data_IF_146794550647
#
_entry.id   IF_146794550647
#
_cell.length_a   1.000
_cell.length_b   1.000
_cell.length_c   1.000
_cell.angle_alpha   90.00
_cell.angle_beta   90.00
_cell.angle_gamma   90.00
#
_symmetry.space_group_name_H-M   'P 1'
#
loop_
_entity.id
_entity.type
_entity.pdbx_description
1 polymer ?
#
# COMPACT_ATOMS: atom_id res chain seq x y z
N UNK A 1 -39.99 3.45 31.32
CA UNK A 1 -38.98 4.31 29.73
C UNK A 1 -38.00 5.39 30.33
N UNK A 2 -38.34 5.73 31.54
CA UNK A 2 -36.90 7.06 32.02
C UNK A 2 -35.96 6.47 33.21
N UNK A 3 -35.47 4.94 32.77
CA UNK A 3 -34.23 4.64 33.87
C UNK A 3 -33.23 4.34 32.27
N UNK A 4 -33.16 4.40 31.21
CA UNK A 4 -32.52 4.08 30.26
C UNK A 4 -31.85 5.51 29.44
N UNK A 5 -32.09 6.41 29.55
CA UNK A 5 -31.91 7.59 28.89
C UNK A 5 -30.99 8.49 30.11
N UNK A 6 -30.47 8.09 31.54
CA UNK A 6 -29.62 8.90 32.71
C UNK A 6 -28.41 7.73 32.05
N UNK A 7 -28.44 6.94 31.51
CA UNK A 7 -26.99 6.04 31.84
C UNK A 7 -26.23 6.22 30.62
N UNK A 8 -26.78 6.75 29.35
CA UNK A 8 -26.13 7.09 28.52
C UNK A 8 -25.12 8.54 28.66
N UNK A 9 -26.33 9.45 28.77
CA UNK A 9 -25.38 10.93 29.17
C UNK A 9 -24.09 10.73 29.83
N UNK A 10 -24.14 9.67 31.05
CA UNK A 10 -23.25 9.67 32.04
C UNK A 10 -21.68 8.76 31.38
N UNK A 11 -21.90 7.91 30.73
CA UNK A 11 -21.03 7.61 29.83
C UNK A 11 -20.01 8.64 29.05
N UNK A 12 -20.51 9.52 28.88
CA UNK A 12 -20.33 10.68 27.78
C UNK A 12 -19.76 11.51 28.59
N UNK A 13 -20.26 11.82 29.67
CA UNK A 13 -20.00 12.99 30.64
C UNK A 13 -18.31 12.23 31.00
N UNK A 14 -18.11 10.99 31.66
CA UNK A 14 -17.18 10.50 32.39
C UNK A 14 -16.05 10.47 31.11
N UNK A 15 -16.52 10.56 29.82
CA UNK A 15 -15.21 10.13 29.06
C UNK A 15 -14.65 11.31 28.59
N UNK A 16 -14.97 12.81 28.64
CA UNK A 16 -14.98 13.58 28.61
C UNK A 16 -14.09 14.18 29.75
N UNK A 17 -14.07 13.97 31.04
CA UNK A 17 -13.55 14.28 32.14
C UNK A 17 -12.24 13.42 32.73
N UNK A 18 -12.21 12.25 31.44
CA UNK A 18 -11.15 11.68 31.42
C UNK A 18 -9.78 11.89 30.32
N UNK A 19 -10.63 12.60 29.15
CA UNK A 19 -9.92 13.08 28.00
C UNK A 19 -8.77 14.54 28.90
N UNK A 20 -9.62 15.26 29.73
CA UNK A 20 -9.26 16.72 29.94
C UNK A 20 -8.20 16.16 31.09
N UNK A 21 -8.10 15.51 31.53
CA UNK A 21 -6.99 14.91 32.94
C UNK A 21 -5.81 14.47 32.64
N UNK A 22 -5.73 13.50 31.21
CA UNK A 22 -4.92 12.83 30.25
C UNK A 22 -4.01 14.45 29.96
N UNK A 23 -4.70 14.66 29.21
CA UNK A 23 -4.36 16.28 28.78
C UNK A 23 -3.19 16.98 29.61
N UNK A 24 -3.48 17.32 30.63
CA UNK A 24 -2.90 18.04 31.62
C UNK A 24 -1.80 17.03 32.39
N UNK A 25 -1.03 15.96 31.74
CA UNK A 25 0.05 15.51 32.57
C UNK A 25 1.12 14.96 31.47
N UNK A 26 0.72 15.80 30.06
CA UNK A 26 1.87 15.55 29.12
C UNK A 26 2.34 17.43 28.81
N UNK A 27 3.56 17.55 30.26
CA UNK A 27 3.81 18.89 29.37
C UNK A 27 4.14 19.40 28.49
N UNK A 28 5.08 18.62 27.26
CA UNK A 28 5.57 18.80 26.34
C UNK A 28 4.81 17.84 25.43
N UNK A 29 4.04 17.20 25.40
CA UNK A 29 4.01 16.98 23.95
C UNK A 29 3.34 18.13 22.76
N UNK A 30 3.84 18.03 21.20
CA UNK A 30 3.18 18.52 20.34
C UNK A 30 1.90 18.29 20.06
N UNK A 31 0.85 19.09 20.29
CA UNK A 31 -0.19 19.47 20.35
C UNK A 31 -0.18 20.21 18.48
N UNK A 32 -1.42 19.92 17.95
CA UNK A 32 -2.01 19.83 16.63
C UNK A 32 -3.60 19.91 16.57
N UNK A 33 -3.91 20.97 15.45
CA UNK A 33 -5.17 21.39 15.91
C UNK A 33 -5.57 21.60 14.34
N UNK A 34 -6.23 20.72 13.70
CA UNK A 34 -6.84 21.30 12.30
C UNK A 34 -8.07 21.77 11.64
N UNK A 35 -8.42 23.25 12.06
CA UNK A 35 -9.78 23.96 12.60
C UNK A 35 -10.35 23.89 10.77
N UNK A 36 -11.56 23.83 11.06
CA UNK A 36 -12.62 24.24 10.01
C UNK A 36 -12.94 23.13 8.53
N UNK A 37 -12.01 22.26 8.98
CA UNK A 37 -12.00 21.35 7.78
C UNK A 37 -13.30 20.20 7.33
N UNK A 38 -13.54 20.01 6.46
CA UNK A 38 -14.48 18.91 6.24
C UNK A 38 -13.32 17.50 6.30
N UNK A 39 -14.23 16.76 7.11
CA UNK A 39 -13.37 15.30 7.38
C UNK A 39 -14.06 14.10 6.14
N UNK A 40 -13.13 13.42 5.73
CA UNK A 40 -14.07 11.95 4.91
C UNK A 40 -13.35 11.21 5.92
N UNK A 41 -14.24 10.53 7.04
CA UNK A 41 -13.93 9.47 7.99
C UNK A 41 -13.16 8.29 7.08
N UNK A 42 -13.78 7.68 6.11
CA UNK A 42 -13.46 6.51 5.33
C UNK A 42 -14.30 5.17 6.06
N UNK A 43 -15.03 5.80 7.18
CA UNK A 43 -16.26 4.57 7.81
C UNK A 43 -17.57 4.32 6.90
N UNK A 44 -18.07 5.39 6.42
CA UNK A 44 -18.92 5.08 5.41
C UNK A 44 -18.77 6.42 4.31
N UNK A 45 -19.61 6.24 3.37
CA UNK A 45 -19.64 7.50 2.01
C UNK A 45 -20.12 8.40 2.84
N UNK A 46 -19.48 9.67 3.17
CA UNK A 46 -19.99 10.82 3.93
C UNK A 46 -18.44 11.89 4.14
N UNK A 47 -19.18 13.20 4.35
CA UNK A 47 -18.60 14.09 4.73
C UNK A 47 -18.79 14.50 5.72
N UNK A 48 -17.88 15.66 7.25
CA UNK A 48 -18.41 16.06 8.25
C UNK A 48 -17.84 17.05 8.44
N UNK A 49 -18.43 17.93 7.31
CA UNK A 49 -18.07 19.58 6.86
C UNK A 49 -17.99 20.60 8.27
N UNK A 50 -16.98 21.67 8.48
CA UNK A 50 -16.47 22.31 9.64
C UNK A 50 -16.12 21.68 10.93
N UNK A 51 -15.08 21.05 10.87
CA UNK A 51 -14.78 19.77 12.02
C UNK A 51 -13.57 20.74 12.65
N UNK A 52 -12.92 20.57 13.87
CA UNK A 52 -11.95 20.64 14.55
C UNK A 52 -11.52 19.42 14.84
N UNK A 53 -10.10 18.73 14.51
CA UNK A 53 -9.73 17.36 14.86
C UNK A 53 -8.24 18.07 15.46
N UNK A 54 -8.24 17.36 17.00
CA UNK A 54 -6.95 17.64 18.08
C UNK A 54 -6.27 16.47 17.91
N UNK A 55 -5.09 16.43 17.61
CA UNK A 55 -3.74 15.48 17.69
C UNK A 55 -2.87 15.61 18.91
N UNK A 56 -2.47 14.84 19.11
CA UNK A 56 -1.45 14.89 20.46
C UNK A 56 -0.84 13.37 20.20
N UNK A 57 0.56 13.06 20.72
CA UNK A 57 1.25 12.24 20.63
C UNK A 57 0.51 11.31 19.50
N UNK A 58 0.38 11.53 18.49
CA UNK A 58 0.46 10.46 17.49
C UNK A 58 -1.16 10.02 17.04
N UNK A 59 -1.79 10.69 17.91
CA UNK A 59 -3.45 10.15 18.30
C UNK A 59 -4.58 11.36 17.99
N UNK A 60 -5.51 11.09 17.26
CA UNK A 60 -6.34 12.08 17.01
C UNK A 60 -7.69 11.85 18.74
N UNK A 61 -7.34 13.15 19.49
CA UNK A 61 -7.81 13.21 20.72
C UNK A 61 -9.25 13.61 21.23
N UNK A 62 -9.49 14.55 19.90
CA UNK A 62 -11.33 15.08 19.80
C UNK A 62 -10.97 15.09 18.97
N UNK A 63 -12.25 15.14 18.01
CA UNK A 63 -12.76 15.80 17.01
C UNK A 63 -14.28 16.22 17.30
N UNK A 64 -14.99 17.11 16.66
CA UNK A 64 -16.34 17.75 16.66
C UNK A 64 -16.01 18.89 15.59
N UNK A 65 -17.67 19.47 15.92
CA UNK A 65 -17.75 20.99 14.97
C UNK A 65 -17.06 22.01 15.49
N UNK A 66 -16.65 22.70 15.05
CA UNK A 66 -15.35 23.99 15.02
C UNK A 66 -15.82 24.76 15.54
N UNK A 67 -15.31 25.35 17.07
CA UNK A 67 -15.91 25.96 18.03
C UNK A 67 -16.46 25.07 19.33
N UNK A 68 -16.78 23.72 18.85
CA UNK A 68 -17.18 23.11 20.24
C UNK A 68 -16.03 22.09 20.57
N UNK A 69 -14.72 22.21 20.26
CA UNK A 69 -13.86 21.41 20.66
C UNK A 69 -12.57 22.86 21.30
N UNK A 70 -12.60 21.98 22.95
CA UNK A 70 -11.59 23.18 23.29
C UNK A 70 -10.22 22.80 22.90
N UNK A 71 -9.77 23.98 22.43
CA UNK A 71 -8.27 23.83 21.93
C UNK A 71 -7.11 24.26 23.04
N UNK A 72 -6.07 23.65 23.28
CA UNK A 72 -5.00 23.90 25.01
C UNK A 72 -4.84 25.45 23.86
N UNK A 73 -4.09 25.98 24.56
CA UNK A 73 -3.32 27.43 24.84
C UNK A 73 -1.85 27.14 24.23
N UNK A 74 -1.65 26.56 23.49
CA UNK A 74 0.30 26.21 22.68
C UNK A 74 -0.39 25.05 21.46
N UNK A 75 -1.59 24.25 21.33
CA UNK A 75 -1.93 23.70 19.95
C UNK A 75 -1.47 24.67 18.88
N UNK A 76 -0.27 24.07 18.33
CA UNK A 76 -0.31 24.54 16.74
C UNK A 76 -1.48 24.89 16.14
N UNK A 77 -1.95 25.15 15.13
CA UNK A 77 -3.25 25.42 14.09
C UNK A 77 -3.16 25.51 12.77
N UNK A 78 -3.41 24.16 12.12
CA UNK A 78 -3.22 24.51 10.76
C UNK A 78 -4.86 24.63 10.01
N UNK A 79 -5.18 25.59 9.51
CA UNK A 79 -6.27 25.88 8.75
C UNK A 79 -6.57 25.22 7.89
N UNK A 80 -7.93 24.83 8.11
CA UNK A 80 -8.11 23.41 7.24
C UNK A 80 -9.65 23.84 6.43
N UNK A 81 -9.84 25.29 6.66
CA UNK A 81 -11.14 25.84 6.07
C UNK A 81 -11.26 25.36 4.42
N UNK A 82 -12.57 25.27 3.75
CA UNK A 82 -12.52 25.29 2.19
C UNK A 82 -11.36 23.52 2.20
N UNK A 83 -10.66 23.01 3.23
CA UNK A 83 -9.65 21.81 2.65
C UNK A 83 -10.44 20.35 3.19
N UNK A 84 -9.94 19.39 2.59
CA UNK A 84 -10.50 18.12 3.09
C UNK A 84 -9.05 17.25 3.99
N UNK A 85 -9.67 16.90 5.23
CA UNK A 85 -9.08 15.78 5.78
C UNK A 85 -9.62 14.52 5.66
N UNK A 86 -9.14 13.24 5.52
CA UNK A 86 -9.04 11.79 5.50
C UNK A 86 -7.95 11.11 5.96
N UNK A 87 -8.00 9.34 6.23
CA UNK A 87 -7.12 8.75 5.98
C UNK A 87 -5.87 8.59 5.34
N UNK A 88 -4.59 8.53 5.88
CA UNK A 88 -3.59 8.96 4.76
C UNK A 88 -3.75 7.65 3.77
N UNK A 89 -2.85 7.73 2.76
CA UNK A 89 -2.80 6.38 2.04
C UNK A 89 -1.93 5.53 2.07
N UNK A 90 -2.27 4.07 1.40
CA UNK A 90 -1.61 2.98 1.97
C UNK A 90 -0.86 2.35 0.47
N UNK A 91 0.25 1.79 0.66
CA UNK A 91 0.78 0.74 -0.56
C UNK A 91 1.23 -0.58 -0.20
N UNK A 92 0.14 -1.06 -0.68
CA UNK A 92 0.37 -2.92 -0.18
C UNK A 92 1.36 -3.70 -0.78
N UNK A 93 1.73 -3.19 -1.70
CA UNK A 93 2.83 -4.13 -2.42
C UNK A 93 4.24 -2.97 -3.11
N UNK A 94 5.38 -2.63 -2.33
CA UNK A 94 6.24 -1.83 -2.43
C UNK A 94 6.98 -2.42 -2.14
N UNK A 95 8.80 -1.93 -2.91
CA UNK A 95 9.75 -2.38 -2.13
C UNK A 95 10.63 -1.15 -2.11
N UNK A 96 11.38 -1.04 -1.33
CA UNK A 96 11.92 0.21 -0.25
C UNK A 96 13.89 -0.28 -0.50
N UNK A 97 14.28 -0.82 -1.59
CA UNK A 97 15.61 -0.44 -1.79
C UNK A 97 16.72 0.43 -2.01
N UNK A 98 17.72 0.61 -1.66
CA UNK A 98 18.99 1.01 -2.37
C UNK A 98 19.39 0.19 -3.84
N UNK A 99 19.79 0.97 -5.08
CA UNK A 99 19.61 0.82 -6.01
C UNK A 99 20.89 -1.15 -6.00
N UNK A 100 21.36 -1.04 -5.57
CA UNK A 100 22.41 -2.44 -5.63
C UNK A 100 21.46 -3.36 -4.93
N UNK A 101 21.06 -4.21 -5.26
CA UNK A 101 20.09 -5.48 -4.86
C UNK A 101 20.71 -6.03 -4.21
N UNK A 102 22.29 -6.63 -5.19
CA UNK A 102 22.74 -7.45 -4.94
C UNK A 102 23.73 -7.59 -3.51
N UNK A 103 24.45 -6.22 -3.46
CA UNK A 103 25.18 -5.72 -2.25
C UNK A 103 23.96 -5.28 -0.64
N UNK A 104 23.56 -6.23 -0.20
CA UNK A 104 22.22 -5.85 0.72
C UNK A 104 22.88 -5.71 1.63
N UNK A 105 24.59 -5.39 2.03
CA UNK A 105 25.03 -4.30 3.26
C UNK A 105 25.66 -3.19 3.09
N UNK A 106 25.85 -3.04 1.43
CA UNK A 106 25.78 -1.29 1.07
C UNK A 106 24.83 -0.82 0.72
N UNK A 107 23.60 -0.52 1.00
CA UNK A 107 22.78 0.11 0.85
C UNK A 107 22.64 1.57 0.70
N UNK A 108 23.14 2.52 -0.17
CA UNK A 108 22.57 3.68 0.26
C UNK A 108 21.28 4.46 0.76
N UNK A 109 22.02 4.56 2.16
CA UNK A 109 20.90 5.23 2.86
C UNK A 109 20.34 6.63 2.57
N UNK A 110 20.56 7.01 1.63
CA UNK A 110 19.53 8.27 1.13
C UNK A 110 19.39 8.35 0.16
N UNK A 111 19.45 6.98 -0.24
CA UNK A 111 18.71 6.61 -1.60
C UNK A 111 16.69 6.48 -1.17
N UNK A 112 16.87 4.94 -0.08
CA UNK A 112 16.36 4.77 0.95
C UNK A 112 15.51 6.21 1.71
N UNK A 113 15.78 6.64 1.93
CA UNK A 113 15.18 8.04 2.70
C UNK A 113 14.44 8.84 1.56
N UNK A 114 15.19 9.04 1.06
CA UNK A 114 14.46 9.75 -0.29
C UNK A 114 13.14 9.12 -1.07
N UNK A 115 13.24 7.93 -1.26
CA UNK A 115 11.84 7.08 -1.34
C UNK A 115 10.57 7.24 -0.23
N UNK A 116 11.48 6.72 0.65
CA UNK A 116 10.53 6.96 1.83
C UNK A 116 9.93 8.45 1.88
N UNK A 117 10.48 9.43 1.55
CA UNK A 117 10.00 10.81 1.73
C UNK A 117 8.66 11.06 0.39
N UNK A 118 9.44 10.58 -0.60
CA UNK A 118 8.82 10.37 -1.99
C UNK A 118 7.16 9.75 -2.06
N UNK A 119 7.04 9.15 -1.04
CA UNK A 119 5.43 8.21 -0.55
C UNK A 119 5.03 9.03 0.48
N UNK A 120 5.90 10.00 1.49
CA UNK A 120 4.92 10.80 2.12
C UNK A 120 4.64 12.20 1.11
N UNK A 121 5.40 12.59 0.41
CA UNK A 121 4.90 13.97 -0.60
C UNK A 121 3.86 13.26 -1.09
N UNK A 122 3.31 12.31 -1.75
CA UNK A 122 2.04 11.84 -2.15
C UNK A 122 0.66 11.58 -0.71
N UNK A 123 1.26 11.68 -0.14
CA UNK A 123 0.38 10.98 1.05
C UNK A 123 -0.17 9.80 1.99
N UNK A 124 1.28 9.06 1.53
CA UNK A 124 1.52 7.33 1.80
C UNK A 124 1.74 7.41 3.17
N UNK A 125 0.80 6.87 4.13
CA UNK A 125 1.24 7.24 5.62
C UNK A 125 1.48 5.75 6.04
N UNK A 126 1.33 4.55 4.71
CA UNK A 126 1.37 3.47 5.72
C UNK A 126 1.91 2.23 4.39
N UNK A 127 3.19 1.47 4.58
CA UNK A 127 3.98 0.95 3.54
C UNK A 127 3.91 -0.88 3.52
N UNK A 128 3.33 -1.60 3.09
CA UNK A 128 3.85 -3.13 2.68
C UNK A 128 5.16 -3.17 2.18
N UNK A 129 5.88 -3.10 2.66
CA UNK A 129 7.18 -3.88 1.67
C UNK A 129 7.19 -5.83 1.53
N UNK A 130 6.90 -5.77 0.05
CA UNK A 130 6.89 -6.74 -0.27
C UNK A 130 8.12 -8.23 -0.77
N UNK A 131 9.32 -7.46 -0.04
CA UNK A 131 10.18 -8.28 -0.25
C UNK A 131 10.91 -8.00 1.34
N UNK A 132 11.21 -7.89 2.35
CA UNK A 132 11.94 -7.79 3.64
C UNK A 132 13.16 -8.28 3.47
N UNK A 133 14.43 -7.09 3.82
CA UNK A 133 15.52 -8.19 4.26
C UNK A 133 15.96 -7.14 5.87
N UNK A 134 16.89 -8.09 6.44
CA UNK A 134 17.36 -7.63 7.84
C UNK A 134 17.54 -6.17 8.24
N UNK A 135 17.74 -5.15 6.47
CA UNK A 135 18.31 -3.80 6.88
C UNK A 135 16.65 -2.89 6.93
N UNK A 136 15.67 -3.53 6.31
CA UNK A 136 14.43 -2.86 6.53
C UNK A 136 13.82 -2.71 8.15
N UNK A 137 14.40 -3.61 8.98
CA UNK A 137 14.03 -3.06 10.22
C UNK A 137 14.48 -1.60 10.84
N UNK A 138 15.75 -1.30 10.71
CA UNK A 138 16.47 -0.05 10.40
C UNK A 138 15.63 0.81 9.95
N UNK A 139 15.32 0.46 8.95
CA UNK A 139 14.38 1.95 7.91
C UNK A 139 12.92 1.43 8.83
N UNK A 140 12.62 0.91 9.50
CA UNK A 140 10.76 0.73 10.21
C UNK A 140 11.41 1.35 11.68
N UNK A 141 12.33 1.22 11.84
CA UNK A 141 12.86 1.99 13.63
C UNK A 141 13.40 3.09 13.12
N UNK A 142 14.10 3.40 12.43
CA UNK A 142 14.34 5.11 12.02
C UNK A 142 12.78 6.06 11.72
N UNK A 143 12.01 5.39 10.84
CA UNK A 143 10.90 6.27 10.70
C UNK A 143 9.71 6.27 11.51
N UNK A 144 9.70 4.74 12.77
CA UNK A 144 9.08 4.96 13.60
C UNK A 144 9.73 6.07 15.25
N UNK A 145 11.07 6.24 15.31
CA UNK A 145 11.22 7.10 15.74
C UNK A 145 11.36 8.61 15.64
N UNK A 146 10.81 9.01 14.57
CA UNK A 146 10.93 9.98 13.85
C UNK A 146 12.23 10.90 13.63
N UNK A 147 13.50 9.60 13.05
CA UNK A 147 14.36 10.28 12.60
C UNK A 147 14.17 10.85 11.00
N UNK A 148 13.60 9.68 10.36
CA UNK A 148 13.48 9.34 9.03
C UNK A 148 11.81 9.99 9.01
N UNK A 149 11.90 10.88 7.70
CA UNK A 149 10.18 10.98 6.97
C UNK A 149 9.81 9.67 6.32
N UNK A 150 8.93 9.45 6.38
CA UNK A 150 8.29 7.90 5.68
C UNK A 150 7.15 7.82 6.64
N UNK A 151 6.29 6.32 5.61
CA UNK A 151 5.33 5.67 6.16
C UNK A 151 5.56 4.60 7.02
N UNK A 152 4.64 4.57 8.07
CA UNK A 152 5.01 2.78 8.54
C UNK A 152 5.33 1.75 7.75
N UNK A 153 6.14 1.41 8.14
CA UNK A 153 6.57 -0.39 7.47
C UNK A 153 6.15 -1.75 8.12
N UNK A 154 5.43 -2.14 7.06
CA UNK A 154 5.06 -3.75 7.46
C UNK A 154 5.89 -4.47 6.31
N UNK A 155 6.69 -5.66 6.72
CA UNK A 155 7.83 -6.33 6.17
C UNK A 155 7.09 -7.24 5.61
N UNK A 156 7.61 -8.17 4.55
CA UNK A 156 7.07 -9.15 3.85
C UNK A 156 8.40 -9.81 4.67
N UNK A 157 8.40 -11.07 4.69
CA UNK A 157 9.92 -11.84 4.34
C UNK A 157 10.42 -11.48 3.20
N UNK A 158 11.80 -12.09 2.72
CA UNK A 158 12.58 -12.75 1.79
C UNK A 158 11.91 -13.03 0.95
N UNK A 159 11.89 -13.19 -0.63
CA UNK A 159 10.94 -13.80 -0.87
C UNK A 159 11.22 -15.35 -1.09
N UNK A 160 10.34 -16.23 -1.37
CA UNK A 160 10.59 -17.89 -1.16
C UNK A 160 10.08 -18.48 -2.66
N UNK A 161 11.48 -18.75 -2.95
CA UNK A 161 11.93 -18.92 -4.80
C UNK A 161 12.38 -20.54 -4.69
N UNK A 162 11.76 -21.31 -5.65
CA UNK A 162 11.91 -22.87 -6.06
C UNK A 162 13.59 -22.93 -7.22
N UNK A 163 13.66 -24.24 -7.59
CA UNK A 163 15.00 -24.07 -8.57
C UNK A 163 14.83 -23.08 -9.34
N UNK A 164 14.21 -22.85 -10.00
CA UNK A 164 14.63 -21.68 -11.17
C UNK A 164 14.31 -20.43 -10.62
N UNK A 165 15.14 -19.51 -9.32
CA UNK A 165 14.97 -18.63 -8.98
C UNK A 165 14.98 -17.24 -10.49
N UNK A 166 14.22 -16.48 -10.20
CA UNK A 166 13.83 -15.16 -11.19
C UNK A 166 15.23 -13.97 -10.93
N UNK A 167 15.09 -14.03 -9.92
CA UNK A 167 15.78 -12.59 -9.03
C UNK A 167 17.26 -13.45 -7.62
N UNK A 168 18.21 -12.81 -7.88
CA UNK A 168 19.41 -13.53 -7.21
C UNK A 168 19.75 -13.23 -5.66
N UNK A 169 18.65 -12.04 -5.30
CA UNK A 169 18.34 -11.83 -3.91
C UNK A 169 17.24 -12.61 -2.93
N UNK A 170 16.33 -13.87 -4.02
CA UNK A 170 15.76 -14.67 -3.43
C UNK A 170 16.00 -15.71 -2.55
N UNK A 171 15.00 -16.18 -1.65
CA UNK A 171 15.60 -17.66 -0.72
C UNK A 171 15.60 -18.36 -1.52
N UNK A 172 15.77 -19.27 -2.21
CA UNK A 172 15.73 -20.72 -2.70
C UNK A 172 15.79 -21.69 -1.95
N UNK A 173 14.13 -22.19 -1.75
CA UNK A 173 13.99 -23.34 -1.42
C UNK A 173 13.39 -24.80 -2.31
N UNK A 174 14.47 -25.84 -2.27
CA UNK A 174 13.76 -26.93 -2.73
C UNK A 174 13.30 -27.79 -1.99
N UNK A 175 13.29 -28.01 -1.11
CA UNK A 175 13.73 -29.26 -0.10
C UNK A 175 12.27 -28.65 1.28
N UNK A 176 10.94 -29.28 1.19
CA UNK A 176 10.17 -28.60 1.89
C UNK A 176 10.52 -28.82 3.54
N UNK A 177 11.58 -29.82 3.82
CA UNK A 177 11.92 -29.97 5.40
C UNK A 177 12.66 -28.55 5.63
N UNK A 178 13.45 -27.84 4.79
CA UNK A 178 13.70 -26.84 4.99
C UNK A 178 13.25 -25.49 5.06
N UNK A 179 11.56 -25.44 4.97
CA UNK A 179 10.70 -24.70 5.62
C UNK A 179 10.40 -24.45 6.76
N UNK A 180 10.48 -25.16 7.54
CA UNK A 180 10.29 -24.46 8.97
C UNK A 180 10.76 -24.00 9.97
N UNK A 181 12.56 -24.54 9.73
CA UNK A 181 13.17 -23.58 10.53
C UNK A 181 13.48 -21.95 9.53
N UNK A 182 13.08 -21.88 8.72
CA UNK A 182 13.05 -20.75 7.93
C UNK A 182 11.74 -19.54 8.37
N UNK A 183 10.42 -20.11 8.17
CA UNK A 183 9.62 -19.73 8.70
C UNK A 183 9.92 -19.19 10.15
N UNK A 184 9.86 -20.04 10.79
CA UNK A 184 10.22 -19.85 12.72
C UNK A 184 11.11 -18.44 12.63
N UNK A 185 12.55 -18.82 11.99
CA UNK A 185 13.25 -17.55 12.30
C UNK A 185 12.77 -16.34 11.64
N UNK A 186 12.12 -16.11 10.62
CA UNK A 186 11.64 -14.79 10.15
C UNK A 186 9.88 -14.32 11.14
N UNK A 187 9.10 -15.78 11.96
CA UNK A 187 8.70 -15.03 12.55
C UNK A 187 9.22 -14.52 14.00
N UNK A 188 10.76 -15.39 14.68
CA UNK A 188 11.17 -14.61 15.27
C UNK A 188 11.90 -12.99 15.23
N UNK A 189 12.44 -12.95 14.03
CA UNK A 189 13.04 -11.85 13.72
C UNK A 189 11.43 -10.53 13.14
N UNK A 190 10.44 -11.16 13.75
CA UNK A 190 8.78 -10.13 13.49
C UNK A 190 8.89 -9.46 12.12
N UNK A 191 9.09 -10.61 11.30
CA UNK A 191 8.26 -10.31 10.08
C UNK A 191 7.18 -10.21 10.21
N UNK A 192 6.20 -9.47 9.09
CA UNK A 192 4.64 -9.22 9.07
C UNK A 192 4.13 -10.60 8.54
N UNK A 193 4.64 -11.19 7.55
CA UNK A 193 4.24 -12.33 6.91
C UNK A 193 5.30 -12.64 6.01
N UNK A 194 4.88 -13.89 5.09
CA UNK A 194 5.91 -14.48 4.29
C UNK A 194 5.55 -14.06 3.05
N UNK A 195 6.53 -13.54 1.74
CA UNK A 195 6.12 -13.46 0.69
C UNK A 195 6.58 -14.65 -0.47
N UNK A 196 5.59 -15.25 -1.04
CA UNK A 196 6.33 -16.65 -2.07
C UNK A 196 6.04 -16.03 -3.45
N UNK A 197 7.02 -16.88 -4.64
CA UNK A 197 7.15 -16.52 -5.79
C UNK A 197 6.29 -17.57 -6.48
N UNK A 198 6.15 -17.56 -7.79
CA UNK A 198 5.71 -18.42 -8.92
C UNK A 198 6.48 -19.91 -9.44
N UNK A 199 7.63 -20.14 -8.78
CA UNK A 199 8.84 -20.94 -9.34
C UNK A 199 8.88 -21.88 -8.05
N UNK A 200 8.29 -21.86 -6.58
CA UNK A 200 7.62 -22.99 -5.92
C UNK A 200 7.24 -23.87 -6.17
N UNK A 201 7.89 -24.94 -5.75
CA UNK A 201 7.21 -26.36 -6.05
C UNK A 201 5.80 -26.43 -5.07
N UNK A 202 4.88 -26.86 -5.68
CA UNK A 202 3.68 -28.02 -4.59
C UNK A 202 4.63 -28.61 -3.21
N UNK A 203 5.40 -29.12 -2.79
CA UNK A 203 5.64 -29.55 -1.57
C UNK A 203 6.59 -28.38 -0.67
N UNK A 204 6.73 -27.77 -1.25
CA UNK A 204 7.28 -26.60 -0.79
C UNK A 204 6.63 -25.59 -0.45
N UNK A 205 5.05 -25.76 -1.28
CA UNK A 205 3.98 -24.58 -1.20
C UNK A 205 3.41 -25.13 0.24
N UNK A 206 3.05 -26.49 0.04
CA UNK A 206 2.03 -26.90 1.17
C UNK A 206 3.53 -26.56 2.66
N UNK A 207 4.51 -26.93 2.42
CA UNK A 207 4.84 -27.36 3.52
C UNK A 207 5.07 -25.41 4.65
N UNK A 208 5.36 -24.54 3.44
CA UNK A 208 5.16 -22.69 3.64
C UNK A 208 3.69 -22.50 4.56
N UNK A 209 2.83 -23.02 3.81
CA UNK A 209 1.19 -22.99 4.35
C UNK A 209 0.94 -23.08 5.72
N UNK A 210 1.58 -24.68 5.77
CA UNK A 210 1.42 -25.34 7.18
C UNK A 210 1.97 -24.62 8.52
N UNK A 211 3.55 -23.83 7.75
CA UNK A 211 4.76 -23.42 8.84
C UNK A 211 3.66 -22.07 9.21
N UNK A 212 3.49 -21.54 8.09
CA UNK A 212 2.47 -20.24 8.39
C UNK A 212 1.64 -20.08 9.14
N UNK A 213 0.70 -21.51 8.62
CA UNK A 213 -0.20 -20.98 9.97
C UNK A 213 0.08 -21.94 11.67
N UNK A 214 1.47 -22.47 11.74
CA UNK A 214 1.44 -22.68 13.05
C UNK A 214 2.13 -21.26 13.68
N UNK A 215 3.38 -20.56 12.89
CA UNK A 215 3.22 -19.21 13.60
C UNK A 215 2.71 -17.89 13.64
N UNK A 216 1.56 -18.22 12.65
CA UNK A 216 0.31 -17.05 12.72
C UNK A 216 1.05 -16.15 11.84
N UNK A 217 1.49 -16.36 10.79
CA UNK A 217 2.01 -15.37 9.73
C UNK A 217 1.15 -15.38 8.66
N UNK A 218 0.89 -14.32 7.87
CA UNK A 218 0.18 -14.45 6.60
C UNK A 218 0.67 -14.60 6.05
N UNK A 219 0.25 -15.66 4.17
CA UNK A 219 0.82 -15.94 3.07
C UNK A 219 0.74 -14.91 2.40
N UNK A 220 1.62 -13.82 1.31
CA UNK A 220 1.32 -13.04 0.29
C UNK A 220 2.02 -13.57 -0.90
N UNK A 221 1.64 -13.61 -1.91
CA UNK A 221 2.45 -13.50 -3.42
C UNK A 221 2.02 -14.06 -4.12
N UNK A 222 2.65 -14.63 -5.64
CA UNK A 222 2.21 -15.28 -6.68
C UNK A 222 2.33 -16.44 -6.79
N UNK A 223 1.09 -16.67 -7.02
CA UNK A 223 0.36 -18.34 -7.24
C UNK A 223 1.98 -19.09 -7.91
N UNK A 224 2.09 -19.83 -7.38
CA UNK A 224 2.96 -20.71 -7.98
C UNK A 224 2.51 -21.84 -9.28
N UNK A 225 3.15 -21.34 -10.45
CA UNK A 225 3.24 -22.02 -11.47
C UNK A 225 2.35 -23.75 -10.99
N UNK A 226 2.76 -24.75 -11.01
CA UNK A 226 2.85 -26.00 -10.79
C UNK A 226 1.79 -26.61 -9.67
N UNK A 227 1.26 -25.27 -8.64
CA UNK A 227 0.03 -25.13 -8.12
C UNK A 227 -0.86 -24.89 -8.18
N UNK A 228 -1.20 -23.47 -9.29
CA UNK A 228 -2.22 -23.58 -9.77
C UNK A 228 -3.64 -22.39 -8.84
N UNK A 229 -4.42 -21.19 -9.85
CA UNK A 229 -4.95 -20.44 -8.77
C UNK A 229 -6.33 -21.28 -7.72
N UNK A 230 -6.52 -22.31 -8.62
CA UNK A 230 -7.72 -22.92 -7.92
C UNK A 230 -7.06 -23.57 -6.85
N UNK A 231 -6.27 -24.26 -6.41
CA UNK A 231 -5.67 -24.96 -5.33
C UNK A 231 -5.03 -23.86 -4.20
N UNK A 232 -4.22 -22.81 -4.89
CA UNK A 232 -4.15 -21.36 -3.89
C UNK A 232 -5.31 -20.62 -3.41
N UNK A 233 -6.07 -20.64 -4.01
CA UNK A 233 -6.94 -20.02 -3.38
C UNK A 233 -7.83 -20.91 -2.22
N UNK A 234 -7.72 -22.70 -2.40
CA UNK A 234 -8.16 -23.10 -1.33
C UNK A 234 -7.03 -22.69 0.16
N UNK A 235 -5.85 -22.91 -0.28
CA UNK A 235 -4.69 -22.94 0.94
C UNK A 235 -4.46 -22.23 2.18
N UNK A 236 -5.78 -21.21 1.61
CA UNK A 236 -5.25 -20.00 3.43
C UNK A 236 -4.58 -19.04 2.71
N UNK A 237 -4.26 -19.10 1.31
CA UNK A 237 -3.15 -17.87 1.17
C UNK A 237 -3.91 -16.51 1.54
N UNK A 238 -3.01 -15.82 2.07
CA UNK A 238 -4.08 -14.20 2.30
C UNK A 238 -3.74 -13.05 1.19
N UNK A 239 -3.26 -12.90 0.58
CA UNK A 239 -3.01 -11.84 -0.92
C UNK A 239 -2.64 -12.40 -1.66
N UNK A 240 -3.07 -12.39 -3.06
CA UNK A 240 -2.80 -12.32 -4.49
C UNK A 240 -2.27 -11.35 -5.08
N UNK A 241 -0.91 -11.20 -5.69
CA UNK A 241 -0.21 -9.75 -6.18
C UNK A 241 -0.36 -10.06 -7.72
N UNK A 242 -0.45 -8.89 -8.19
CA UNK A 242 -0.37 -8.75 -9.36
C UNK A 242 -1.42 -9.54 -10.63
N UNK A 243 -2.38 -9.54 -9.90
CA UNK A 243 -3.34 -10.80 -10.25
C UNK A 243 -2.84 -12.00 -10.95
N UNK A 244 -1.61 -12.42 -9.98
CA UNK A 244 -1.20 -13.96 -10.22
C UNK A 244 -1.81 -14.90 -9.85
N UNK A 245 -1.77 -16.09 -11.33
CA UNK A 245 -2.77 -17.13 -11.18
C UNK A 245 -4.16 -16.79 -12.16
N UNK A 246 -4.79 -15.45 -12.26
CA UNK A 246 -6.22 -15.05 -12.79
C UNK A 246 -5.11 -14.95 -14.34
N UNK A 247 -4.15 -14.59 -14.07
CA UNK A 247 -3.59 -13.93 -15.52
C UNK A 247 -2.67 -15.22 -16.54
N UNK A 248 -2.58 -16.41 -15.91
CA UNK A 248 -2.37 -17.51 -16.79
C UNK A 248 -3.47 -18.78 -16.27
N UNK A 249 -4.91 -18.55 -16.33
CA UNK A 249 -5.53 -19.73 -16.00
C UNK A 249 -6.00 -20.30 -17.30
N UNK A 250 -5.56 -21.73 -17.33
CA UNK A 250 -5.48 -22.45 -18.77
C UNK A 250 -4.27 -22.26 -19.29
N UNK A 251 -3.15 -21.49 -19.24
CA UNK A 251 -2.02 -21.58 -20.09
C UNK A 251 -0.95 -23.35 -19.34
N UNK A 252 -0.44 -23.65 -20.92
CA UNK A 252 -0.07 -24.80 -20.38
C UNK A 252 1.27 -24.42 -19.40
N UNK A 253 1.33 -25.02 -18.21
CA UNK A 253 2.53 -24.93 -17.28
C UNK A 253 3.82 -24.53 -17.71
N UNK A 254 4.28 -25.27 -19.15
CA UNK A 254 5.76 -25.57 -19.64
C UNK A 254 5.56 -24.51 -20.22
N UNK A 255 4.49 -23.55 -20.92
CA UNK A 255 5.39 -22.59 -21.41
C UNK A 255 5.02 -21.41 -20.67
N UNK A 256 4.55 -21.19 -19.56
CA UNK A 256 5.31 -20.41 -18.11
C UNK A 256 6.83 -20.61 -18.10
N UNK A 257 7.13 -21.83 -18.01
CA UNK A 257 8.34 -21.88 -17.19
C UNK A 257 9.04 -21.80 -18.47
N UNK A 258 8.78 -21.55 -19.51
CA UNK A 258 9.62 -21.23 -20.64
C UNK A 258 10.16 -19.90 -20.38
N UNK A 259 9.62 -18.99 -19.81
CA UNK A 259 10.20 -17.80 -20.22
C UNK A 259 9.82 -17.10 -18.44
N UNK A 260 9.20 -17.77 -17.60
CA UNK A 260 9.25 -17.09 -16.24
C UNK A 260 7.81 -16.65 -16.28
N UNK A 261 6.98 -16.84 -17.29
CA UNK A 261 5.60 -15.65 -17.08
C UNK A 261 5.77 -14.69 -17.69
N UNK A 262 6.50 -14.75 -18.90
CA UNK A 262 6.92 -13.02 -18.94
C UNK A 262 6.18 -13.24 -20.53
N UNK A 263 5.72 -14.46 -20.85
CA UNK A 263 5.34 -14.25 -22.45
C UNK A 263 4.11 -13.64 -22.80
N UNK A 264 3.94 -13.41 -24.21
CA UNK A 264 2.71 -12.74 -24.30
C UNK A 264 1.87 -14.16 -24.56
N UNK A 265 1.71 -15.00 -24.54
CA UNK A 265 0.85 -16.39 -23.98
C UNK A 265 0.25 -16.19 -22.65
N UNK A 266 0.84 -15.64 -21.53
CA UNK A 266 0.23 -15.45 -20.35
C UNK A 266 -0.33 -14.48 -20.52
N UNK A 267 0.00 -13.09 -20.72
CA UNK A 267 -0.97 -11.68 -20.92
C UNK A 267 -2.31 -11.77 -21.99
N UNK A 268 -1.95 -12.84 -22.65
CA UNK A 268 -3.41 -12.78 -24.36
C UNK A 268 -4.14 -13.85 -23.62
N UNK A 269 -4.23 -14.96 -22.40
CA UNK A 269 -4.95 -15.37 -21.43
C UNK A 269 -6.26 -14.72 -21.23
N UNK A 270 -6.16 -13.32 -20.53
CA UNK A 270 -7.20 -12.88 -20.25
C UNK A 270 -7.93 -12.36 -21.10
N UNK A 271 -7.71 -12.46 -22.59
CA UNK A 271 -8.66 -11.85 -23.90
C UNK A 271 -9.50 -14.10 -24.15
N UNK A 272 -8.49 -14.80 -23.26
CA UNK A 272 -9.63 -16.16 -23.49
C UNK A 272 -10.44 -15.87 -22.14
N UNK A 273 -10.66 -16.42 -21.04
CA UNK A 273 -10.97 -16.04 -20.25
C UNK A 273 -12.45 -15.87 -20.33
N UNK A 274 -13.23 -16.84 -20.20
CA UNK A 274 -14.83 -17.16 -20.39
C UNK A 274 -15.64 -16.03 -19.72
N UNK A 275 -16.50 -15.55 -19.44
CA UNK A 275 -17.60 -14.82 -18.31
C UNK A 275 -17.97 -15.67 -17.30
N UNK A 276 -18.00 -17.04 -17.72
CA UNK A 276 -18.54 -18.36 -16.63
C UNK A 276 -17.23 -18.62 -16.00
N UNK A 277 -16.49 -18.37 -16.64
CA UNK A 277 -14.69 -19.21 -15.81
C UNK A 277 -14.57 -17.39 -14.64
N UNK A 278 -14.68 -16.54 -15.06
CA UNK A 278 -14.79 -15.50 -14.44
C UNK A 278 -15.22 -15.22 -13.40
N UNK A 279 -16.96 -15.35 -13.42
CA UNK A 279 -17.63 -15.41 -12.47
C UNK A 279 -17.42 -16.50 -11.47
N UNK A 280 -16.92 -17.49 -11.71
CA UNK A 280 -16.30 -18.95 -11.28
C UNK A 280 -15.12 -18.56 -9.97
N UNK A 281 -14.18 -17.86 -10.40
CA UNK A 281 -12.71 -17.20 -10.05
C UNK A 281 -13.19 -16.25 -8.90
N UNK A 282 -13.56 -15.65 -9.44
CA UNK A 282 -14.62 -14.04 -8.17
C UNK A 282 -15.46 -14.77 -7.46
N UNK A 283 -16.02 -15.79 -7.62
CA UNK A 283 -16.54 -16.63 -6.24
C UNK A 283 -15.88 -17.84 -5.53
N UNK A 284 -14.91 -18.01 -5.94
CA UNK A 284 -13.59 -19.05 -5.14
C UNK A 284 -13.22 -18.14 -4.41
N UNK A 285 -12.49 -16.55 -4.94
CA UNK A 285 -11.95 -16.02 -4.59
C UNK A 285 -12.47 -15.02 -3.07
N UNK A 286 -13.64 -14.85 -3.09
CA UNK A 286 -14.77 -14.32 -2.34
C UNK A 286 -14.79 -15.50 -1.34
N UNK A 287 -14.93 -16.54 -1.27
CA UNK A 287 -15.78 -17.70 -0.73
C UNK A 287 -14.26 -17.96 0.26
N UNK A 288 -13.29 -18.04 -0.48
CA UNK A 288 -11.56 -17.75 0.52
C UNK A 288 -10.99 -16.88 1.34
N UNK A 289 -12.02 -15.97 1.02
CA UNK A 289 -11.23 -14.47 1.69
C UNK A 289 -9.91 -14.03 1.36
N UNK A 290 -9.58 -14.41 0.02
CA UNK A 290 -8.32 -13.53 -0.62
C UNK A 290 -8.43 -12.59 -1.19
N UNK A 291 -7.42 -11.74 -0.38
CA UNK A 291 -7.64 -10.23 -0.89
C UNK A 291 -6.35 -10.14 -1.93
N UNK A 292 -7.01 -8.93 -2.88
CA UNK A 292 -5.79 -8.71 -4.19
C UNK A 292 -5.09 -7.32 -3.84
N UNK A 293 -4.04 -7.73 -4.86
CA UNK A 293 -3.35 -6.14 -4.76
C UNK A 293 -2.55 -6.06 -6.33
N UNK A 294 -3.44 -5.83 -7.03
CA UNK A 294 -3.34 -5.70 -8.99
C UNK A 294 -2.67 -5.21 -9.07
N UNK A 295 -1.93 -4.12 -8.87
CA UNK A 295 -0.83 -3.03 -9.68
C UNK A 295 -0.83 -2.90 -10.72
N UNK A 296 -2.20 -2.28 -10.92
CA UNK A 296 -2.64 -2.06 -12.77
C UNK A 296 -1.84 -1.17 -13.39
N UNK A 297 -1.51 0.17 -12.44
CA UNK A 297 -0.70 0.95 -13.03
C UNK A 297 0.74 0.90 -13.10
N UNK A 298 0.97 -0.16 -12.80
CA UNK A 298 2.73 -0.59 -12.98
C UNK A 298 2.44 -1.32 -14.59
N UNK A 299 1.28 -2.54 -14.62
CA UNK A 299 1.27 -3.00 -15.71
C UNK A 299 0.61 -1.96 -17.21
N UNK A 300 -0.05 -0.44 -16.75
CA UNK A 300 -0.28 0.33 -17.65
C UNK A 300 0.95 1.20 -17.77
N UNK A 301 2.17 1.38 -17.38
CA UNK A 301 3.18 1.80 -17.87
C UNK A 301 3.92 1.03 -19.33
N UNK A 302 3.73 -0.17 -18.47
CA UNK A 302 4.83 -1.12 -19.45
C UNK A 302 4.17 -1.09 -21.26
N UNK A 303 2.80 -0.56 -21.66
CA UNK A 303 2.43 -0.54 -22.72
C UNK A 303 1.90 0.88 -22.81
N UNK A 304 1.38 1.66 -22.49
CA UNK A 304 1.34 3.17 -22.54
C UNK A 304 2.00 4.59 -22.35
N UNK A 305 2.87 5.00 -23.46
CA UNK A 305 3.36 5.38 -23.36
C UNK A 305 2.73 6.95 -22.68
N UNK A 306 1.76 7.10 -22.98
CA UNK A 306 0.45 8.45 -22.19
C UNK A 306 0.81 8.11 -20.48
N UNK A 307 0.70 7.50 -20.16
CA UNK A 307 0.77 7.10 -18.67
C UNK A 307 2.22 7.77 -18.38
N UNK A 308 3.07 6.84 -18.93
CA UNK A 308 4.33 7.45 -18.17
C UNK A 308 4.64 9.11 -19.00
N UNK A 309 4.29 9.85 -19.77
CA UNK A 309 4.65 11.27 -19.92
C UNK A 309 3.65 11.71 -18.91
N UNK A 310 2.52 11.45 -18.39
CA UNK A 310 1.83 12.16 -17.26
C UNK A 310 3.02 12.19 -15.88
N UNK A 311 3.65 11.30 -15.84
CA UNK A 311 4.49 11.07 -14.47
C UNK A 311 5.78 11.95 -14.65
N UNK A 312 6.64 11.61 -16.01
CA UNK A 312 7.59 12.47 -15.95
C UNK A 312 7.14 14.13 -16.64
N UNK A 313 6.37 14.92 -16.60
CA UNK A 313 5.46 15.83 -16.56
C UNK A 313 4.92 16.73 -15.60
N UNK A 314 4.87 15.54 -14.16
CA UNK A 314 4.14 16.11 -13.09
C UNK A 314 5.60 17.12 -12.62
N UNK A 315 5.03 18.41 -12.00
CA UNK A 315 6.15 19.15 -11.28
C UNK A 315 6.68 18.75 -10.05
N UNK A 316 6.33 17.39 -9.31
CA UNK A 316 7.41 16.71 -8.28
C UNK A 316 8.10 16.01 -8.98
N UNK A 317 7.98 15.46 -10.16
CA UNK A 317 8.80 14.25 -11.15
C UNK A 317 10.49 15.18 -10.76
N UNK A 318 10.93 16.63 -11.02
CA UNK A 318 11.93 16.88 -11.09
C UNK A 318 13.07 17.06 -10.16
N UNK A 319 12.31 16.97 -8.90
CA UNK A 319 12.83 16.29 -7.27
C UNK A 319 12.89 15.05 -6.60
N UNK A 320 12.64 14.50 -7.78
CA UNK A 320 13.01 12.67 -7.51
C UNK A 320 14.54 12.58 -7.54
N UNK A 321 15.51 11.93 -6.84
CA UNK A 321 16.71 10.86 -7.21
C UNK A 321 17.13 11.79 -8.52
N UNK A 322 18.02 11.82 -9.25
CA UNK A 322 18.71 11.48 -10.37
C UNK A 322 17.86 10.18 -11.12
N UNK A 323 18.56 9.10 -10.37
CA UNK A 323 18.38 7.95 -10.32
C UNK A 323 17.11 7.20 -10.99
N UNK A 324 16.85 7.73 -10.30
CA UNK A 324 14.78 7.36 -10.87
C UNK A 324 14.06 8.14 -11.57
N UNK A 325 14.68 9.39 -11.85
CA UNK A 325 14.08 10.22 -13.11
C UNK A 325 15.11 9.67 -14.26
N UNK A 326 15.88 9.01 -14.42
CA UNK A 326 16.79 8.38 -15.32
C UNK A 326 16.37 6.95 -15.40
N UNK A 327 15.56 6.15 -14.74
CA UNK A 327 15.56 4.58 -14.55
C UNK A 327 13.92 5.13 -15.59
N UNK A 328 12.64 6.07 -15.24
CA UNK A 328 11.45 6.25 -15.71
C UNK A 328 11.63 6.62 -17.25
N UNK A 329 12.60 7.71 -17.56
CA UNK A 329 12.65 7.75 -18.91
C UNK A 329 13.18 6.97 -19.62
N UNK A 330 14.37 6.25 -19.26
CA UNK A 330 14.79 4.88 -20.02
C UNK A 330 14.11 3.49 -19.83
N UNK A 331 13.86 3.31 -21.37
CA UNK A 331 12.96 1.90 -21.22
C UNK A 331 14.15 0.87 -21.12
N UNK A 332 15.39 0.93 -21.06
CA UNK A 332 15.93 -0.33 -21.16
C UNK A 332 15.88 -1.01 -19.97
N UNK A 333 16.14 -1.27 -18.94
CA UNK A 333 15.44 -1.77 -17.58
C UNK A 333 14.23 -2.50 -18.19
N UNK A 334 12.91 -2.35 -18.71
CA UNK A 334 11.77 -2.78 -18.74
C UNK A 334 12.11 -3.42 -19.99
N UNK A 335 12.62 -3.23 -21.23
CA UNK A 335 12.90 -4.04 -22.80
C UNK A 335 13.42 -5.04 -22.19
N UNK A 336 14.81 -5.22 -21.01
CA UNK A 336 15.35 -6.01 -20.84
C UNK A 336 14.60 -7.40 -20.42
N UNK A 337 13.24 -7.03 -19.57
CA UNK A 337 12.28 -7.91 -18.67
C UNK A 337 11.28 -8.37 -19.45
N UNK A 338 10.47 -7.37 -20.19
CA UNK A 338 9.65 -7.28 -21.26
C UNK A 338 9.35 -7.25 -22.72
N UNK A 339 9.37 -8.48 -23.58
CA UNK A 339 9.44 -7.80 -25.29
C UNK A 339 8.08 -7.55 -25.78
N UNK A 340 8.40 -6.32 -26.51
CA UNK A 340 7.44 -5.46 -27.56
C UNK A 340 5.95 -6.47 -27.42
N UNK A 341 6.63 -7.51 -28.12
CA UNK A 341 5.20 -8.42 -28.26
C UNK A 341 4.27 -8.64 -26.53
N UNK A 342 5.18 -8.83 -25.50
CA UNK A 342 4.83 -9.02 -24.31
C UNK A 342 3.85 -8.23 -24.13
N UNK A 343 4.15 -6.79 -24.06
CA UNK A 343 3.67 -5.32 -23.64
C UNK A 343 2.43 -4.97 -24.80
N UNK A 344 2.61 -5.18 -26.00
CA UNK A 344 0.82 -5.05 -26.84
C UNK A 344 0.17 -5.57 -26.14
N UNK A 345 0.75 -7.41 -25.96
CA UNK A 345 -0.24 -8.68 -25.87
C UNK A 345 -1.17 -7.99 -24.30
N UNK A 346 -0.01 -7.56 -23.20
CA UNK A 346 -0.44 -6.99 -22.14
C UNK A 346 -1.42 -5.32 -22.44
N UNK A 347 -1.08 -4.61 -23.44
CA UNK A 347 -2.13 -3.59 -23.59
C UNK A 347 -3.80 -4.10 -24.49
N UNK A 348 -3.87 -4.86 -24.74
CA UNK A 348 -4.58 -5.85 -25.23
C UNK A 348 -5.55 -6.17 -23.98
N UNK A 349 -5.27 -6.84 -23.10
CA UNK A 349 -5.60 -7.49 -22.14
C UNK A 349 -6.29 -6.68 -21.15
N UNK A 350 -5.45 -5.32 -21.21
CA UNK A 350 -5.80 -4.42 -19.70
C UNK A 350 -6.82 -4.15 -19.75
N UNK A 351 -8.12 -3.71 -20.82
CA UNK A 351 -9.70 -3.33 -20.28
C UNK A 351 -10.19 -4.63 -19.82
N UNK A 352 -9.82 -6.19 -20.12
CA UNK A 352 -10.35 -7.05 -19.61
C UNK A 352 -9.84 -7.49 -18.16
N UNK A 353 -8.92 -7.17 -17.75
CA UNK A 353 -8.21 -6.77 -16.21
C UNK A 353 -9.03 -5.91 -15.70
N UNK A 354 -9.57 -4.51 -15.81
CA UNK A 354 -10.31 -4.08 -15.57
C UNK A 354 -11.90 -4.29 -15.29
N UNK A 355 -12.31 -5.14 -15.86
CA UNK A 355 -13.30 -5.66 -15.67
C UNK A 355 -13.52 -6.80 -14.78
N UNK A 356 -12.31 -7.47 -14.30
CA UNK A 356 -11.96 -8.50 -13.44
C UNK A 356 -11.81 -7.82 -12.36
N UNK A 357 -11.04 -6.63 -12.16
CA UNK A 357 -11.40 -5.66 -11.16
C UNK A 357 -12.71 -5.33 -10.48
N UNK A 358 -13.43 -4.83 -11.13
CA UNK A 358 -14.92 -4.24 -10.91
C UNK A 358 -15.88 -5.60 -10.41
N UNK A 359 -15.93 -7.10 -11.19
CA UNK A 359 -16.33 -8.11 -11.10
C UNK A 359 -15.80 -8.46 -9.35
N UNK A 360 -14.55 -8.64 -9.23
CA UNK A 360 -13.95 -8.45 -8.05
C UNK A 360 -14.83 -7.97 -6.84
N UNK A 361 -14.72 -6.13 -6.72
CA UNK A 361 -15.36 -5.33 -6.31
C UNK A 361 -16.62 -5.32 -6.00
N UNK A 362 -17.89 -5.23 -6.96
CA UNK A 362 -18.80 -5.84 -6.39
C UNK A 362 -19.93 -7.45 -6.01
N UNK A 363 -18.38 -8.52 -5.97
CA UNK A 363 -18.88 -9.30 -5.52
C UNK A 363 -18.11 -9.15 -3.86
N UNK A 364 -17.71 -8.31 -3.59
CA UNK A 364 -17.17 -7.98 -2.26
C UNK A 364 -15.61 -8.48 -1.90
N UNK A 365 -14.85 -9.02 -3.03
CA UNK A 365 -13.58 -9.46 -2.64
C UNK A 365 -12.91 -8.77 -2.31
N UNK A 366 -11.77 -8.73 -1.04
CA UNK A 366 -10.82 -7.76 -0.38
C UNK A 366 -10.17 -7.41 -1.77
N UNK A 367 -9.91 -5.68 -2.20
CA UNK A 367 -9.25 -5.24 -2.86
C UNK A 367 -8.14 -4.29 -2.38
N UNK A 368 -6.90 -4.25 -2.35
CA UNK A 368 -5.77 -3.00 -2.06
C UNK A 368 -5.48 -2.88 -3.28
N UNK A 369 -4.73 -1.24 -3.14
CA UNK A 369 -3.83 -0.63 -3.57
C UNK A 369 -2.57 -1.06 -3.56
N UNK A 370 -1.40 -1.21 -4.46
CA UNK A 370 -0.12 -1.45 -4.85
C UNK A 370 0.67 -1.36 -5.81
N UNK A 371 1.59 -0.87 -5.84
CA UNK A 371 2.02 -0.11 -6.79
C UNK A 371 2.99 -1.41 -7.41
N UNK A 372 3.95 -2.07 -6.54
CA UNK A 372 5.44 -2.79 -6.92
C UNK A 372 6.80 -1.81 -7.57
N UNK A 373 6.22 -0.29 -6.84
CA UNK A 373 7.37 0.31 -6.86
C UNK A 373 8.67 0.00 -6.19
N UNK A 374 9.61 0.54 -6.89
CA UNK A 374 10.98 0.05 -6.23
C UNK A 374 11.67 -0.83 -7.35
N UNK A 375 11.22 -0.88 -8.19
CA UNK A 375 11.66 -1.92 -9.47
C UNK A 375 11.53 -0.88 -10.70
N UNK A 376 12.91 -0.93 -11.12
CA UNK A 376 13.47 0.26 -12.42
C UNK A 376 12.63 0.65 -12.67
N UNK A 377 12.22 2.03 -13.26
CA UNK A 377 11.43 2.83 -13.88
C UNK A 377 9.53 2.61 -13.38
N UNK A 378 9.72 2.50 -11.98
CA UNK A 378 8.32 2.88 -11.27
C UNK A 378 9.00 3.84 -10.05
N UNK A 379 7.78 4.83 -9.75
CA UNK A 379 8.39 6.03 -8.93
C UNK A 379 7.52 6.03 -7.70
N UNK A 380 8.50 5.62 -6.42
CA UNK A 380 7.90 5.87 -5.44
C UNK A 380 6.83 6.41 -4.68
N UNK A 381 5.36 6.34 -4.34
CA UNK A 381 4.44 7.13 -4.37
C UNK A 381 3.44 7.96 -4.89
N UNK A 382 3.60 8.15 -6.36
CA UNK A 382 3.31 8.67 -7.32
C UNK A 382 2.23 7.46 -7.88
N UNK A 383 2.93 6.50 -8.87
CA UNK A 383 2.11 4.99 -8.70
C UNK A 383 0.87 5.27 -7.81
N UNK A 384 0.84 5.23 -6.05
CA UNK A 384 -0.03 5.04 -5.48
C UNK A 384 -1.08 5.80 -5.66
N UNK A 385 -1.18 7.05 -6.64
CA UNK A 385 -2.16 8.00 -7.11
C UNK A 385 -3.14 7.03 -8.22
N UNK A 386 -1.88 6.97 -8.91
CA UNK A 386 -2.47 6.34 -10.31
C UNK A 386 -3.16 4.84 -10.40
N UNK A 387 -3.24 3.69 -9.57
CA UNK A 387 -3.64 3.15 -8.76
C UNK A 387 -4.85 2.99 -8.23
N UNK A 388 -4.87 4.10 -7.49
CA UNK A 388 -6.46 4.34 -6.95
C UNK A 388 -7.05 5.04 -7.89
N UNK A 389 -6.52 5.93 -9.20
CA UNK A 389 -7.43 6.47 -10.04
C UNK A 389 -7.89 5.32 -11.12
N UNK A 390 -6.73 4.32 -11.14
CA UNK A 390 -6.94 3.06 -12.01
C UNK A 390 -7.99 1.89 -11.74
N UNK A 391 -8.31 2.20 -10.47
CA UNK A 391 -9.68 1.81 -9.71
C UNK A 391 -10.68 2.31 -10.01
N UNK A 392 -10.68 3.69 -10.34
CA UNK A 392 -11.62 4.40 -10.66
C UNK A 392 -12.34 3.83 -12.25
N UNK A 393 -11.26 4.25 -13.18
CA UNK A 393 -10.71 3.91 -14.52
C UNK A 393 -11.88 1.98 -14.62
N UNK A 394 -11.60 1.48 -13.32
CA UNK A 394 -12.06 -0.01 -13.18
C UNK A 394 -13.56 0.01 -12.98
N UNK A 395 -14.08 1.40 -12.70
CA UNK A 395 -15.73 1.64 -12.67
C UNK A 395 -15.70 1.21 -11.14
N UNK A 396 -14.96 1.34 -10.16
CA UNK A 396 -15.12 1.34 -8.78
C UNK A 396 -15.42 3.58 -8.74
N UNK A 397 -16.58 3.49 -7.18
CA UNK A 397 -16.91 4.60 -7.19
C UNK A 397 -15.77 5.25 -6.56
N UNK A 398 -15.14 6.47 -6.31
CA UNK A 398 -13.97 7.18 -5.73
C UNK A 398 -13.88 6.76 -4.18
N UNK A 399 -15.31 6.78 -3.73
CA UNK A 399 -15.49 6.18 -2.09
C UNK A 399 -14.65 5.16 -1.99
N UNK A 400 -14.98 4.04 -3.14
CA UNK A 400 -14.81 2.10 -3.28
C UNK A 400 -13.05 2.44 -3.38
N UNK A 401 -12.88 3.25 -4.25
CA UNK A 401 -11.29 3.34 -4.71
C UNK A 401 -10.52 3.70 -3.60
N UNK A 402 -10.67 4.80 -2.71
CA UNK A 402 -10.35 5.40 -1.60
C UNK A 402 -10.29 4.35 -0.29
N UNK A 403 -11.43 3.52 -0.41
CA UNK A 403 -11.17 2.42 0.84
C UNK A 403 -10.33 1.57 0.50
N UNK A 404 -10.16 1.30 -0.76
CA UNK A 404 -8.87 0.09 -1.00
C UNK A 404 -7.46 0.41 -0.82
N UNK A 405 -7.29 2.01 -0.52
CA UNK A 405 -6.09 2.48 -0.30
C UNK A 405 -5.72 2.97 1.09
N UNK A 406 -7.13 2.87 1.95
CA UNK A 406 -6.99 3.45 3.65
C UNK A 406 -7.49 1.83 4.37
N UNK A 407 -8.99 2.35 4.40
CA UNK A 407 -9.29 0.85 5.65
C UNK A 407 -9.38 -0.31 5.20
N UNK A 408 -9.15 -0.63 3.94
CA UNK A 408 -9.17 -1.89 3.10
C UNK A 408 -8.01 -2.79 3.48
N UNK A 409 -6.51 -1.78 3.77
CA UNK A 409 -5.55 -2.18 4.34
C UNK A 409 -5.11 -2.18 6.30
N UNK A 410 -6.04 -1.68 6.31
CA UNK A 410 -5.98 -1.48 8.09
C UNK A 410 -6.91 -3.09 8.61
N UNK A 411 -7.63 -3.03 7.58
CA UNK A 411 -8.37 -4.19 8.00
C UNK A 411 -7.64 -5.67 7.40
N UNK A 412 -6.87 -5.52 6.73
CA UNK A 412 -6.15 -6.41 6.38
C UNK A 412 -4.77 -6.74 6.91
N UNK A 413 -4.23 -6.30 7.36
CA UNK A 413 -3.77 -6.12 8.56
C UNK A 413 -3.68 -5.88 10.14
N UNK A 414 -4.76 -6.04 10.45
CA UNK A 414 -5.92 -6.62 11.50
C UNK A 414 -5.38 -5.07 12.45
N UNK A 415 -5.53 -4.00 12.20
CA UNK A 415 -4.75 -3.00 12.68
C UNK A 415 -6.48 -2.06 12.59
N UNK A 416 -7.26 -1.76 11.81
CA UNK A 416 -8.49 -1.43 11.99
C UNK A 416 -8.70 -0.78 13.10
N UNK A 417 -8.70 -1.09 14.29
CA UNK A 417 -9.01 -0.85 15.79
C UNK A 417 -8.07 1.46 15.61
N UNK A 418 -7.06 1.00 15.04
CA UNK A 418 -5.92 1.66 15.42
C UNK A 418 -5.95 2.64 14.28
N UNK A 419 -6.32 2.57 13.44
CA UNK A 419 -6.14 3.20 11.79
C UNK A 419 -7.03 2.82 11.01
N UNK A 420 -6.93 3.88 9.83
CA UNK A 420 -7.79 3.41 7.99
C UNK A 420 -8.76 4.15 8.40
N UNK A 421 -8.74 4.93 9.34
CA UNK A 421 -10.69 5.85 9.27
C UNK A 421 -10.20 7.02 10.47
N UNK A 422 -10.80 8.09 10.24
CA UNK A 422 -10.88 9.10 11.01
C UNK A 422 -11.56 9.41 12.07
N UNK A 423 -11.20 8.91 13.50
CA UNK A 423 -11.85 8.91 14.82
C UNK A 423 -11.11 9.03 15.56
N UNK A 424 -11.61 9.70 16.98
CA UNK A 424 -11.14 9.80 18.34
C UNK A 424 -10.40 8.69 18.80
N UNK A 425 -9.57 8.55 19.28
CA UNK A 425 -8.45 7.06 19.89
C UNK A 425 -7.96 6.72 18.36
N UNK A 426 -7.72 7.18 17.41
CA UNK A 426 -6.90 6.07 16.09
C UNK A 426 -5.50 6.84 16.15
N UNK A 427 -5.28 6.38 15.56
CA UNK A 427 -3.49 6.75 14.75
C UNK A 427 -3.68 8.20 14.07
N UNK A 428 -3.26 9.20 14.39
CA UNK A 428 -3.63 10.43 13.21
C UNK A 428 -2.35 10.04 12.10
N UNK A 429 -2.56 9.07 11.02
CA UNK A 429 -1.77 8.41 9.49
C UNK A 429 -3.33 9.49 8.80
N UNK A 430 -2.57 10.71 9.04
CA UNK A 430 -3.43 11.56 7.90
C UNK A 430 -3.13 12.69 6.84
N UNK A 431 -4.15 12.62 5.67
CA UNK A 431 -3.87 13.24 4.56
C UNK A 431 -4.92 14.95 4.47
N UNK A 432 -4.13 16.26 4.52
CA UNK A 432 -4.92 17.25 4.17
C UNK A 432 -4.74 17.65 2.63
N UNK A 433 -5.67 17.71 2.19
CA UNK A 433 -6.38 18.21 0.54
C UNK A 433 -7.01 19.37 0.51
N UNK A 434 -6.82 19.92 -0.44
CA UNK A 434 -7.54 21.45 -0.88
C UNK A 434 -8.62 21.06 -1.83
N UNK A 435 -8.88 19.42 -2.40
CA UNK A 435 -9.94 19.54 -3.46
C UNK A 435 -10.33 18.10 -2.60
N UNK A 436 -11.87 17.80 -3.02
CA UNK A 436 -12.83 17.03 -2.85
C UNK A 436 -12.33 15.30 -3.66
N UNK A 437 -11.28 14.17 -2.73
CA UNK A 437 -11.15 13.34 -3.78
C UNK A 437 -12.50 12.33 -3.89
N UNK A 438 -14.07 12.68 -3.10
CA UNK A 438 -14.83 11.60 -3.33
C UNK A 438 -15.74 12.23 -4.52
N UNK A 439 -14.96 13.72 -5.07
CA UNK A 439 -15.84 13.90 -6.46
C UNK A 439 -14.90 13.61 -7.56
N UNK A 440 -14.02 13.72 -7.54
CA UNK A 440 -12.52 13.32 -8.17
C UNK A 440 -11.44 13.05 -7.79
N UNK A 441 -10.82 11.83 -8.32
CA UNK A 441 -9.73 10.91 -7.36
C UNK A 441 -8.24 12.01 -8.07
N UNK A 442 -8.28 12.55 -8.85
CA UNK A 442 -6.92 13.77 -9.31
C UNK A 442 -6.93 14.45 -7.97
N UNK A 443 -7.97 14.68 -7.31
CA UNK A 443 -7.12 15.58 -5.95
C UNK A 443 -6.43 14.85 -5.34
N UNK A 444 -6.14 14.13 -4.97
CA UNK A 444 -5.16 13.66 -4.22
C UNK A 444 -3.91 13.81 -4.93
N UNK A 445 -3.37 14.82 -5.68
CA UNK A 445 -2.77 15.41 -6.20
C UNK A 445 -2.32 17.16 -5.29
N UNK A 446 -3.66 17.75 -5.20
CA UNK A 446 -3.96 18.84 -4.69
C UNK A 446 -3.38 18.43 -2.67
N UNK A 447 -2.76 17.74 -2.57
CA UNK A 447 -1.19 17.89 -1.23
C UNK A 447 -1.45 18.85 -0.64
N UNK A 448 -1.61 19.71 0.60
CA UNK A 448 -1.37 20.37 1.44
C UNK A 448 -0.43 20.20 2.22
N UNK A 449 -0.59 18.70 2.98
CA UNK A 449 0.26 18.04 3.91
C UNK A 449 0.05 17.01 4.29
N UNK A 450 0.63 16.50 5.25
CA UNK A 450 0.73 14.55 5.87
C UNK A 450 0.75 14.74 7.20
N UNK A 451 -0.10 14.42 8.40
CA UNK A 451 0.61 13.84 9.68
C UNK A 451 1.04 12.23 9.33
N UNK A 452 2.18 12.28 9.85
CA UNK A 452 3.32 11.09 9.93
C UNK A 452 3.67 10.78 11.80
N UNK A 453 3.96 10.01 11.85
CA UNK A 453 3.85 9.80 13.33
C UNK A 453 3.90 10.75 14.14
N UNK A 454 2.43 11.55 14.10
CA UNK A 454 2.28 12.70 15.45
C UNK A 454 2.65 13.74 14.64
N UNK A 455 3.23 14.14 13.70
CA UNK A 455 3.85 15.20 12.97
C UNK A 455 3.31 15.75 11.94
N UNK A 456 2.86 17.04 11.89
CA UNK A 456 2.46 17.77 10.63
C UNK A 456 3.81 17.76 9.72
N UNK A 457 3.65 17.49 8.79
CA UNK A 457 4.58 17.90 7.39
C UNK A 457 3.90 18.65 6.27
N UNK A 458 3.64 19.78 5.97
CA UNK A 458 3.62 20.15 4.85
C UNK A 458 4.25 20.13 2.89
N UNK A 459 2.89 20.09 2.49
CA UNK A 459 3.53 19.59 0.94
C UNK A 459 5.70 20.38 1.18
N UNK A 460 5.42 21.80 1.52
CA UNK A 460 6.58 22.88 1.39
C UNK A 460 7.77 21.92 1.69
N UNK A 461 7.56 21.35 3.21
CA UNK A 461 8.41 20.98 3.92
C UNK A 461 9.07 19.77 3.49
N UNK A 462 7.76 19.01 2.70
CA UNK A 462 8.26 17.29 1.92
C UNK A 462 9.02 17.68 0.96
N UNK A 463 8.64 18.77 0.33
CA UNK A 463 9.32 18.97 -1.15
C UNK A 463 10.80 19.88 -0.99
N UNK A 464 10.93 20.31 -0.23
CA UNK A 464 12.26 20.79 0.40
C UNK A 464 13.02 19.27 0.40
N UNK A 465 12.72 18.78 1.96
CA UNK A 465 13.20 17.52 1.49
C UNK A 465 13.92 16.51 0.67
N UNK A 466 12.95 16.59 -0.83
CA UNK A 466 13.43 15.64 -1.42
C UNK A 466 14.18 16.63 -2.18
N UNK A 467 14.14 17.56 -2.19
CA UNK A 467 15.33 18.54 -2.94
C UNK A 467 16.59 18.42 -2.26
N UNK A 468 16.56 18.16 -0.98
CA UNK A 468 17.83 18.00 -0.22
C UNK A 468 18.46 16.50 -0.31
N UNK A 469 17.95 15.30 -0.50
CA UNK A 469 18.26 13.86 -0.79
C UNK A 469 18.44 14.53 -2.45
N UNK A 470 17.79 14.95 -3.22
CA UNK A 470 18.20 15.06 -4.36
C UNK A 470 19.24 15.66 -4.76
N UNK A 471 20.18 16.69 -4.19
CA UNK A 471 21.26 17.21 -3.63
C UNK A 471 22.39 16.12 -3.41
N UNK A 472 21.84 15.91 -2.30
CA UNK A 472 23.41 14.96 -1.92
C UNK A 472 23.60 13.57 -2.78
N UNK A 473 22.61 13.50 -3.52
CA UNK A 473 22.98 12.58 -4.31
C UNK A 473 23.56 12.77 -5.85
N UNK A 474 23.47 13.75 -5.71
CA UNK A 474 24.06 14.88 -7.32
C UNK A 474 25.95 15.34 -6.46
N UNK A 475 26.33 14.64 -5.66
CA UNK A 475 27.66 15.20 -5.03
C UNK A 475 28.46 14.11 -5.14
#
# INVERSE_FOLDING_TARGET
MTARFQKVASVFAAGMLLAGAALAASGDAALTAVTGVTVIPMDAERTLPNQTVLIAEGRIVAMGETGTVTLPAGAERIDGAGRYLMPGLADMHAHVYGYDLAEQETQDLSEVQAQLIGYAATGVTLLRDAAGTPGHFLYRERVAAGDWIGPDLFLASPIFEGERNVWDFTVKVTDPVAVEPLVAGYAEAGYWGLKIYHTVSPDVFDAIMTSAQAHNLPVMGHVPFDVGIDATLESGITSIEHLRGYDFDGVPVASLWADGGRSRERFSSWNRMTPERRDELVSKTVAAGVWNVPTLAVNRMLFDPAARAAVIEHPRFARLLPAMQEGMKSMEGLDAIFSVDSRDALGEAYPVMLEFIKALSDAGAGLMTGTDSGVPGYVPGFTVIDEIQTFGDAGLTPFQALQASTIAPARYLGIADDRGTVAVGKRAGLVLLDSNPLEDLSALWDLSGVFLNGHWHSLADLEAAMDEQSTMAAE
#
